data_IF_773124923380
#
_entry.id   IF_773124923380
#
_cell.length_a   1.000
_cell.length_b   1.000
_cell.length_c   1.000
_cell.angle_alpha   90.00
_cell.angle_beta   90.00
_cell.angle_gamma   90.00
#
_symmetry.space_group_name_H-M   'P 1'
#
loop_
_entity.id
_entity.type
_entity.pdbx_description
1 polymer ?
#
# COMPACT_ATOMS: atom_id res chain seq x y z
N UNK A 1 46.28 57.60 39.67
CA UNK A 1 45.89 55.95 39.49
C UNK A 1 45.49 55.45 37.96
N UNK A 2 45.65 54.39 37.78
CA UNK A 2 45.34 53.76 36.35
C UNK A 2 43.81 53.38 36.55
N UNK A 3 42.94 53.31 35.75
CA UNK A 3 42.70 51.81 34.12
C UNK A 3 42.56 52.02 33.06
N UNK A 4 42.63 51.15 32.12
CA UNK A 4 43.10 50.65 30.82
C UNK A 4 41.67 50.68 30.34
N UNK A 5 41.54 51.10 28.89
CA UNK A 5 40.48 50.43 28.24
C UNK A 5 40.84 49.51 27.50
N UNK A 6 40.02 48.41 27.09
CA UNK A 6 40.32 46.84 26.51
C UNK A 6 40.58 47.16 25.10
N UNK A 7 41.51 46.36 24.31
CA UNK A 7 41.81 46.53 22.73
C UNK A 7 40.47 45.65 21.86
N UNK A 8 39.87 46.05 21.01
CA UNK A 8 39.49 45.49 20.59
C UNK A 8 39.67 44.20 19.19
N UNK A 9 39.25 43.51 18.98
CA UNK A 9 39.59 42.41 18.61
C UNK A 9 39.90 42.20 17.05
N UNK A 10 39.47 43.88 16.42
CA UNK A 10 40.23 44.40 14.89
C UNK A 10 41.48 44.75 15.13
N UNK A 11 41.42 45.01 16.39
CA UNK A 11 43.40 45.63 16.71
C UNK A 11 44.39 44.70 16.60
N UNK A 12 43.72 43.30 17.64
CA UNK A 12 44.77 41.94 17.44
C UNK A 12 44.44 41.55 15.92
N UNK A 13 43.81 41.34 15.06
CA UNK A 13 44.16 41.35 13.79
C UNK A 13 44.76 42.09 12.47
N UNK A 14 44.54 43.40 13.40
CA UNK A 14 45.73 44.51 12.23
C UNK A 14 47.31 44.19 12.96
N UNK A 15 47.30 43.96 14.04
CA UNK A 15 49.14 43.99 14.51
C UNK A 15 49.12 42.15 14.18
N UNK A 16 48.29 41.23 14.45
CA UNK A 16 48.93 39.93 13.13
C UNK A 16 49.21 40.28 12.17
N UNK A 17 48.69 41.02 11.06
CA UNK A 17 49.01 41.09 9.82
C UNK A 17 50.42 41.86 9.57
N UNK A 18 50.67 42.99 10.76
CA UNK A 18 51.78 44.21 10.86
C UNK A 18 53.07 42.60 11.30
N UNK A 19 53.01 41.94 12.20
CA UNK A 19 53.58 41.00 12.52
C UNK A 19 54.26 39.65 11.31
N UNK A 20 53.07 39.53 10.36
CA UNK A 20 53.24 38.45 9.30
C UNK A 20 53.90 39.15 8.65
N UNK A 21 54.10 40.65 7.89
CA UNK A 21 55.37 41.46 7.10
C UNK A 21 56.53 41.17 7.36
N UNK A 22 57.06 41.55 8.89
CA UNK A 22 58.38 41.34 9.41
C UNK A 22 58.81 40.21 9.29
N UNK A 23 58.25 39.24 9.94
CA UNK A 23 59.07 37.75 9.38
C UNK A 23 59.53 37.08 7.82
N UNK A 24 58.57 37.92 7.01
CA UNK A 24 58.96 37.16 5.49
C UNK A 24 60.33 37.55 4.97
N UNK A 25 60.74 38.62 5.03
CA UNK A 25 61.51 39.42 4.80
C UNK A 25 63.56 39.07 5.05
N UNK A 26 63.31 37.97 5.84
CA UNK A 26 65.05 38.03 6.10
C UNK A 26 65.95 37.00 5.50
N UNK A 27 65.71 37.03 4.21
CA UNK A 27 66.54 35.60 3.39
C UNK A 27 66.88 36.50 2.29
N UNK A 28 66.39 37.91 2.12
CA UNK A 28 66.13 38.48 0.65
C UNK A 28 67.19 40.00 0.96
N UNK A 29 67.65 40.23 1.79
CA UNK A 29 68.19 41.83 2.63
C UNK A 29 69.67 41.40 1.77
N UNK A 30 70.42 40.50 1.65
CA UNK A 30 71.72 40.80 1.11
C UNK A 30 71.45 40.92 -0.50
N UNK A 31 70.27 40.67 -1.29
CA UNK A 31 70.38 40.51 -2.64
C UNK A 31 69.67 41.65 -2.88
N UNK A 32 69.03 42.35 -2.23
CA UNK A 32 68.36 43.53 -2.70
C UNK A 32 69.47 44.94 -2.40
N UNK A 33 70.19 44.90 -1.60
CA UNK A 33 71.26 45.83 -1.33
C UNK A 33 72.45 46.00 -2.33
N UNK A 34 72.48 44.79 -2.87
CA UNK A 34 73.75 44.49 -3.96
C UNK A 34 73.31 44.70 -5.51
N UNK A 35 71.42 44.50 -5.62
CA UNK A 35 70.96 45.30 -6.97
C UNK A 35 70.71 46.87 -7.12
N UNK A 36 70.90 47.60 -5.87
CA UNK A 36 70.52 48.73 -5.63
C UNK A 36 71.81 49.93 -5.23
N UNK A 37 72.33 49.33 -4.64
CA UNK A 37 73.75 50.30 -3.65
C UNK A 37 74.97 50.82 -4.81
N UNK A 38 74.47 51.24 -6.49
CA UNK A 38 75.34 51.58 -6.87
C UNK A 38 74.60 52.71 -7.85
N UNK A 39 73.62 53.37 -7.39
CA UNK A 39 73.52 55.03 -8.25
C UNK A 39 72.67 55.58 -7.29
N UNK A 40 73.30 56.60 -6.39
CA UNK A 40 72.75 57.75 -6.09
C UNK A 40 74.16 58.53 -5.47
N UNK A 41 74.68 59.51 -5.93
CA UNK A 41 75.42 60.46 -5.92
C UNK A 41 75.60 61.81 -6.81
N UNK A 42 75.02 62.72 -6.03
CA UNK A 42 75.15 64.24 -7.22
C UNK A 42 76.88 64.70 -6.44
N UNK A 43 76.97 65.47 -7.49
CA UNK A 43 77.86 66.52 -7.55
C UNK A 43 78.63 66.77 -8.79
N UNK A 44 77.74 67.99 -9.31
CA UNK A 44 79.08 69.15 -10.10
C UNK A 44 80.53 68.77 -10.51
N UNK A 45 81.15 69.26 -11.65
CA UNK A 45 80.81 70.75 -12.41
C UNK A 45 81.88 70.46 -13.84
N UNK A 46 81.44 71.00 -15.08
CA UNK A 46 81.63 71.36 -16.08
C UNK A 46 82.04 70.59 -17.01
N UNK A 47 81.73 70.79 -18.07
CA UNK A 47 82.46 70.53 -19.93
C UNK A 47 82.67 68.97 -20.64
N UNK A 48 82.07 69.60 -21.69
CA UNK A 48 82.01 68.83 -22.84
C UNK A 48 81.23 67.27 -23.35
N UNK A 49 79.71 67.84 -23.93
CA UNK A 49 79.02 66.80 -24.66
C UNK A 49 80.10 66.05 -25.92
N UNK A 50 81.26 65.94 -25.91
CA UNK A 50 81.65 65.40 -27.14
C UNK A 50 82.13 63.76 -26.88
N UNK A 51 82.13 64.02 -24.95
CA UNK A 51 82.90 62.66 -24.64
C UNK A 51 82.19 61.63 -24.37
N UNK A 52 80.87 61.56 -24.40
CA UNK A 52 79.77 60.95 -23.43
C UNK A 52 79.40 59.78 -24.89
N UNK A 53 79.36 60.28 -26.53
CA UNK A 53 79.01 59.30 -27.03
C UNK A 53 79.89 58.37 -27.17
N UNK A 54 80.97 58.02 -26.95
CA UNK A 54 82.09 57.41 -27.19
C UNK A 54 81.77 56.13 -25.97
N UNK A 55 81.82 56.21 -24.52
CA UNK A 55 81.51 55.44 -23.47
C UNK A 55 80.70 54.94 -23.26
N UNK A 56 79.36 55.49 -23.97
CA UNK A 56 78.27 54.58 -24.10
C UNK A 56 78.16 53.02 -25.26
N UNK A 57 78.68 53.41 -25.94
CA UNK A 57 79.17 52.43 -27.33
C UNK A 57 80.01 51.19 -26.30
N UNK A 58 81.06 51.48 -25.33
CA UNK A 58 81.83 49.97 -24.96
C UNK A 58 81.39 49.42 -23.77
N UNK A 59 80.10 49.30 -23.79
CA UNK A 59 79.84 49.10 -22.15
C UNK A 59 78.41 47.76 -22.36
N UNK A 60 77.85 46.93 -23.87
CA UNK A 60 76.94 45.85 -23.94
C UNK A 60 77.75 44.83 -23.44
N UNK A 61 77.80 43.92 -22.68
CA UNK A 61 78.53 42.63 -22.39
C UNK A 61 76.89 41.78 -22.39
N UNK A 62 76.77 40.79 -23.40
CA UNK A 62 75.73 40.23 -23.67
C UNK A 62 74.97 38.87 -22.91
N UNK A 63 75.55 38.91 -21.86
CA UNK A 63 74.74 38.01 -21.04
C UNK A 63 73.52 37.74 -19.96
N UNK A 64 73.02 39.28 -19.46
CA UNK A 64 71.39 39.12 -19.42
C UNK A 64 70.93 38.70 -19.22
N UNK A 65 70.91 38.91 -20.89
CA UNK A 65 69.10 39.05 -22.04
C UNK A 65 69.27 37.72 -22.20
N UNK A 66 70.40 36.53 -22.37
CA UNK A 66 69.73 35.11 -22.30
C UNK A 66 68.77 34.63 -21.07
N UNK A 67 69.50 34.59 -20.08
CA UNK A 67 68.87 34.18 -18.84
C UNK A 67 67.77 34.61 -18.91
N UNK A 68 66.79 36.24 -18.88
CA UNK A 68 65.54 36.39 -19.09
C UNK A 68 64.78 35.88 -19.99
N UNK A 69 65.33 35.68 -21.88
CA UNK A 69 64.59 34.71 -22.37
C UNK A 69 64.20 33.21 -22.33
N UNK A 70 65.63 33.00 -21.47
CA UNK A 70 65.70 31.28 -21.19
C UNK A 70 64.09 31.02 -20.38
N UNK A 71 63.91 32.19 -19.51
CA UNK A 71 63.09 32.06 -18.36
C UNK A 71 61.49 32.51 -18.67
N UNK A 72 61.91 33.19 -19.73
CA UNK A 72 60.39 33.55 -20.59
C UNK A 72 59.75 32.30 -21.45
N UNK A 73 61.13 31.75 -22.42
CA UNK A 73 60.61 30.68 -22.50
C UNK A 73 60.14 29.63 -21.73
N UNK A 74 60.87 28.88 -20.94
CA UNK A 74 60.25 28.31 -19.47
C UNK A 74 58.97 28.45 -19.55
N UNK A 75 58.59 29.58 -19.06
CA UNK A 75 56.85 30.27 -18.20
C UNK A 75 56.23 29.64 -19.54
N UNK A 76 56.69 30.22 -20.98
CA UNK A 76 55.60 29.82 -22.00
C UNK A 76 55.24 28.28 -22.23
N UNK A 77 56.50 27.06 -22.67
CA UNK A 77 56.42 25.98 -22.39
C UNK A 77 55.87 25.48 -21.46
N UNK A 78 55.83 25.74 -20.23
CA UNK A 78 55.08 25.74 -18.69
C UNK A 78 53.39 25.84 -18.71
N UNK A 79 53.21 27.27 -19.70
CA UNK A 79 51.88 27.25 -19.99
C UNK A 79 51.29 26.39 -20.85
N UNK A 80 51.91 26.33 -22.06
CA UNK A 80 51.59 25.48 -23.08
C UNK A 80 51.26 24.08 -22.98
N UNK A 81 52.48 23.20 -22.31
CA UNK A 81 51.68 21.96 -21.32
C UNK A 81 50.62 22.27 -20.34
N UNK A 82 50.40 23.17 -19.75
CA UNK A 82 49.35 23.28 -18.99
C UNK A 82 48.01 23.18 -19.74
N UNK A 83 47.89 24.05 -20.58
CA UNK A 83 47.10 23.96 -21.87
C UNK A 83 46.81 23.20 -22.15
N UNK A 84 47.76 22.32 -22.87
CA UNK A 84 47.28 21.13 -23.05
C UNK A 84 46.38 19.71 -22.25
N UNK A 85 46.72 20.05 -20.82
CA UNK A 85 46.13 18.94 -20.09
C UNK A 85 44.86 19.59 -19.19
N UNK A 86 44.82 21.04 -19.19
CA UNK A 86 43.38 21.26 -18.64
C UNK A 86 42.94 21.03 -19.23
N UNK A 87 41.48 20.53 -18.76
CA UNK A 87 40.15 20.58 -19.83
C UNK A 87 39.23 20.93 -19.70
N UNK A 88 38.85 21.98 -20.35
CA UNK A 88 37.54 22.93 -19.61
C UNK A 88 36.03 22.31 -20.50
N UNK A 89 34.68 22.17 -19.85
CA UNK A 89 33.86 21.52 -20.06
C UNK A 89 33.23 22.94 -21.09
N UNK A 90 33.02 21.95 -22.33
CA UNK A 90 31.75 22.63 -23.16
C UNK A 90 29.92 22.35 -23.00
N UNK A 91 29.50 23.57 -22.91
CA UNK A 91 28.28 23.08 -22.62
C UNK A 91 27.16 23.83 -23.55
N UNK A 92 26.52 23.07 -23.74
CA UNK A 92 25.01 23.30 -24.82
C UNK A 92 23.61 23.95 -23.75
N UNK A 93 23.62 25.18 -23.75
CA UNK A 93 22.68 26.17 -22.86
C UNK A 93 20.86 26.44 -23.42
N UNK A 94 19.88 25.36 -22.45
CA UNK A 94 18.63 25.91 -23.15
C UNK A 94 17.61 25.96 -22.35
N UNK A 95 16.92 27.18 -22.55
CA UNK A 95 15.86 27.38 -21.64
C UNK A 95 14.59 26.34 -21.96
N UNK A 96 14.02 26.28 -20.28
CA UNK A 96 13.14 25.28 -20.16
C UNK A 96 12.15 25.46 -19.13
N UNK A 97 11.44 24.89 -18.31
CA UNK A 97 10.28 25.01 -17.69
C UNK A 97 10.45 23.33 -16.78
N UNK A 98 9.98 23.65 -15.11
CA UNK A 98 10.20 22.67 -14.85
C UNK A 98 8.43 21.91 -14.99
N UNK A 99 8.83 20.70 -15.51
CA UNK A 99 6.94 19.96 -15.37
C UNK A 99 6.97 19.07 -14.08
N UNK A 100 6.22 18.58 -13.64
CA UNK A 100 5.92 17.62 -12.69
C UNK A 100 6.31 15.88 -13.55
N UNK A 101 6.91 15.78 -12.90
CA UNK A 101 7.97 13.98 -12.82
C UNK A 101 6.97 13.08 -13.24
N UNK A 102 5.57 12.72 -12.41
CA UNK A 102 4.64 11.84 -12.42
C UNK A 102 3.33 13.08 -13.02
N UNK A 103 2.55 12.20 -13.79
CA UNK A 103 1.28 12.82 -14.66
C UNK A 103 0.31 13.25 -13.36
N UNK A 104 -0.40 14.78 -13.95
CA UNK A 104 -1.14 14.79 -13.40
C UNK A 104 -2.46 13.59 -12.57
N UNK A 105 -2.57 14.00 -11.44
CA UNK A 105 -3.33 12.84 -10.94
C UNK A 105 -4.75 13.58 -10.76
N UNK A 106 -5.95 12.92 -11.56
CA UNK A 106 -7.40 13.27 -11.76
C UNK A 106 -8.16 12.24 -10.88
N UNK A 107 -8.72 13.20 -9.47
CA UNK A 107 -9.17 12.13 -8.64
C UNK A 107 -10.82 12.40 -9.16
N UNK A 108 -11.35 10.69 -9.19
CA UNK A 108 -12.96 11.03 -9.39
C UNK A 108 -13.39 10.44 -8.71
N UNK A 109 -14.95 10.71 -8.43
CA UNK A 109 -16.34 10.11 -7.08
C UNK A 109 -16.57 9.09 -8.04
N UNK A 110 -15.86 8.14 -6.95
CA UNK A 110 -16.40 6.57 -7.61
C UNK A 110 -17.56 6.45 -7.34
N UNK A 111 -18.66 6.39 -6.33
CA UNK A 111 -20.10 6.00 -6.49
C UNK A 111 -21.02 7.41 -6.61
N UNK A 112 -20.56 8.37 -6.78
CA UNK A 112 -21.02 9.65 -6.79
C UNK A 112 -22.07 10.15 -5.40
N UNK A 113 -22.69 11.12 -5.71
CA UNK A 113 -23.22 11.72 -3.99
C UNK A 113 -23.40 13.28 -4.17
N UNK A 114 -24.10 13.65 -3.31
CA UNK A 114 -23.83 14.97 -2.75
C UNK A 114 -22.83 15.31 -2.12
N UNK A 115 -22.48 16.26 -1.99
CA UNK A 115 -21.50 17.10 -1.81
C UNK A 115 -21.46 17.55 -0.10
N UNK A 116 -21.28 17.04 1.14
CA UNK A 116 -21.74 17.67 2.13
C UNK A 116 -20.51 18.25 2.72
N UNK A 117 -19.25 18.76 2.40
CA UNK A 117 -18.04 19.36 2.50
C UNK A 117 -16.78 19.34 1.74
N UNK A 118 -15.76 20.22 1.74
CA UNK A 118 -14.56 20.83 0.78
C UNK A 118 -14.15 20.81 1.91
N UNK A 119 -12.76 20.15 2.11
CA UNK A 119 -11.41 20.91 2.99
C UNK A 119 -10.45 21.43 2.46
N UNK A 120 -10.33 21.40 0.97
CA UNK A 120 -9.15 22.13 0.20
C UNK A 120 -9.41 23.10 -0.27
N UNK A 121 -8.30 23.80 -0.86
CA UNK A 121 -8.31 24.99 -1.71
C UNK A 121 -7.60 24.81 -2.83
N UNK A 122 -7.48 25.68 -4.27
CA UNK A 122 -6.66 25.76 -4.83
C UNK A 122 -5.67 25.95 -4.62
N UNK A 123 -4.18 25.13 -5.18
CA UNK A 123 -2.88 26.14 -4.58
C UNK A 123 -2.33 25.63 -3.33
N UNK A 124 -2.97 24.52 -2.61
CA UNK A 124 -2.79 24.10 -1.13
C UNK A 124 -2.29 22.55 -1.38
N UNK A 125 -1.19 22.73 -0.64
CA UNK A 125 -0.27 21.40 -0.40
C UNK A 125 -1.33 19.95 0.01
N UNK A 126 -1.06 19.28 -0.08
CA UNK A 126 -2.08 17.98 0.44
C UNK A 126 -1.18 16.77 0.64
N UNK A 127 -0.97 16.38 1.75
CA UNK A 127 -0.47 14.77 1.82
C UNK A 127 -1.16 13.51 1.23
N UNK A 128 -0.30 12.45 1.14
CA UNK A 128 -1.25 11.22 0.78
C UNK A 128 -1.84 10.94 1.92
N UNK A 129 -3.08 10.77 1.38
CA UNK A 129 -4.14 10.00 2.22
C UNK A 129 -5.25 11.17 2.95
N UNK A 130 -4.53 12.65 2.68
CA UNK A 130 -5.45 13.63 3.03
C UNK A 130 -6.51 13.78 2.85
N UNK A 131 -8.09 14.11 3.51
CA UNK A 131 -8.89 14.18 3.65
C UNK A 131 -9.58 15.49 2.22
N UNK A 132 -10.01 15.48 1.11
CA UNK A 132 -10.06 16.69 0.10
C UNK A 132 -11.70 16.91 0.25
N UNK A 133 -12.63 15.96 0.33
CA UNK A 133 -13.70 16.46 -0.10
C UNK A 133 -14.59 15.12 0.55
N UNK A 134 -15.85 15.47 1.28
CA UNK A 134 -16.55 14.67 1.83
C UNK A 134 -17.80 14.83 1.23
N UNK A 135 -18.73 13.40 0.56
CA UNK A 135 -19.92 13.18 0.00
C UNK A 135 -20.83 12.52 1.22
N UNK A 136 -21.78 13.37 1.37
CA UNK A 136 -22.79 12.82 2.52
C UNK A 136 -22.53 10.98 2.33
N UNK A 137 -22.46 10.64 3.71
CA UNK A 137 -22.49 9.40 4.29
C UNK A 137 -23.73 8.62 4.21
N UNK A 138 -24.72 9.74 4.84
CA UNK A 138 -26.03 8.96 5.48
C UNK A 138 -26.77 7.97 4.84
N UNK A 139 -27.04 7.81 3.13
CA UNK A 139 -27.48 7.05 2.67
C UNK A 139 -26.50 5.47 2.76
N UNK A 140 -25.26 5.79 2.40
CA UNK A 140 -24.16 4.61 2.59
C UNK A 140 -24.02 4.16 4.02
N UNK A 141 -23.94 4.84 4.78
CA UNK A 141 -24.27 4.33 6.09
C UNK A 141 -25.12 3.34 6.47
N UNK A 142 -26.48 4.52 5.92
CA UNK A 142 -27.79 3.45 6.53
C UNK A 142 -28.24 2.20 5.73
N UNK A 143 -27.28 2.07 4.50
CA UNK A 143 -27.14 0.93 3.91
C UNK A 143 -26.41 0.00 4.45
N UNK A 144 -25.44 0.20 5.29
CA UNK A 144 -24.83 -0.55 5.55
C UNK A 144 -24.81 -0.96 7.07
N UNK A 145 -25.15 -0.43 7.92
CA UNK A 145 -26.45 -0.58 9.35
C UNK A 145 -27.09 -1.68 8.67
N UNK A 146 -28.52 -1.59 8.46
CA UNK A 146 -29.10 -2.08 7.49
C UNK A 146 -28.60 -3.55 7.24
N UNK A 147 -27.67 -4.30 6.77
CA UNK A 147 -26.71 -5.04 6.69
C UNK A 147 -26.18 -5.73 7.74
N UNK A 148 -25.43 -5.00 8.16
CA UNK A 148 -25.14 -5.06 9.44
C UNK A 148 -25.94 -5.94 10.64
N UNK A 149 -27.68 -5.38 10.95
CA UNK A 149 -28.07 -5.85 11.34
C UNK A 149 -28.74 -7.18 10.84
N UNK A 150 -29.24 -7.13 9.44
CA UNK A 150 -29.75 -8.12 9.19
C UNK A 150 -28.70 -9.21 9.49
N UNK A 151 -27.48 -9.24 9.24
CA UNK A 151 -26.27 -10.06 9.42
C UNK A 151 -26.11 -10.42 10.97
N UNK A 152 -26.49 -9.61 11.80
CA UNK A 152 -26.32 -10.16 13.30
C UNK A 152 -28.05 -11.18 14.07
N UNK A 153 -28.91 -10.89 13.28
CA UNK A 153 -30.09 -11.42 13.24
C UNK A 153 -29.85 -12.69 12.53
N UNK A 154 -29.23 -12.91 11.82
CA UNK A 154 -29.26 -14.48 11.10
C UNK A 154 -28.24 -14.96 11.74
N UNK A 155 -27.12 -14.43 12.57
CA UNK A 155 -26.06 -14.68 13.10
C UNK A 155 -26.84 -15.67 14.83
N UNK A 156 -27.49 -14.83 14.84
CA UNK A 156 -28.08 -15.23 16.12
C UNK A 156 -28.99 -16.51 15.89
N UNK A 157 -29.88 -16.63 15.00
CA UNK A 157 -30.62 -17.52 14.68
C UNK A 157 -30.06 -18.95 14.12
N UNK A 158 -28.76 -18.85 13.88
CA UNK A 158 -27.84 -19.46 13.29
C UNK A 158 -27.02 -20.37 14.42
N UNK A 159 -27.04 -19.25 15.59
CA UNK A 159 -26.48 -20.00 16.82
C UNK A 159 -27.29 -20.72 17.87
N UNK A 160 -28.64 -20.25 17.66
CA UNK A 160 -30.18 -21.13 18.08
C UNK A 160 -30.19 -22.14 17.46
N UNK A 161 -29.91 -22.23 16.40
CA UNK A 161 -30.40 -23.72 15.27
C UNK A 161 -29.09 -24.95 15.32
N UNK A 162 -28.25 -24.18 15.76
CA UNK A 162 -26.56 -24.98 16.18
C UNK A 162 -27.05 -25.51 17.60
N UNK A 163 -27.50 -24.82 18.32
CA UNK A 163 -27.86 -25.14 19.66
C UNK A 163 -29.24 -26.29 19.74
N UNK A 164 -30.17 -26.38 18.68
CA UNK A 164 -31.39 -27.05 18.77
C UNK A 164 -30.92 -28.45 18.13
N UNK A 165 -29.69 -28.71 17.21
CA UNK A 165 -29.34 -29.76 16.30
C UNK A 165 -28.43 -30.55 16.86
N UNK A 166 -27.42 -29.90 17.90
CA UNK A 166 -26.65 -30.80 18.99
C UNK A 166 -27.82 -30.64 20.09
N UNK A 167 -28.55 -30.04 20.99
CA UNK A 167 -29.45 -30.48 21.90
C UNK A 167 -28.41 -29.77 22.85
N UNK A 168 -27.21 -29.09 22.86
CA UNK A 168 -26.90 -27.93 23.99
C UNK A 168 -27.55 -26.52 23.83
N UNK A 169 -26.79 -25.78 25.17
CA UNK A 169 -27.68 -24.50 25.48
C UNK A 169 -27.49 -23.51 24.62
N UNK A 170 -28.48 -22.75 24.19
CA UNK A 170 -28.17 -21.45 23.49
C UNK A 170 -27.48 -20.45 24.06
N UNK A 171 -25.87 -20.44 24.12
CA UNK A 171 -24.82 -19.59 24.51
C UNK A 171 -24.76 -18.64 23.44
N UNK A 172 -25.51 -16.94 23.18
CA UNK A 172 -25.13 -16.24 22.51
C UNK A 172 -23.77 -16.15 22.55
N UNK A 173 -22.81 -15.42 21.24
CA UNK A 173 -21.51 -14.53 21.57
C UNK A 173 -21.86 -13.52 22.15
N UNK A 174 -20.26 -13.12 23.25
CA UNK A 174 -20.89 -12.23 23.40
C UNK A 174 -20.65 -10.66 22.72
N UNK A 175 -20.38 -10.85 21.36
CA UNK A 175 -20.46 -9.79 20.71
C UNK A 175 -21.83 -9.71 20.13
N UNK A 176 -22.27 -10.69 20.00
CA UNK A 176 -24.11 -10.65 19.70
C UNK A 176 -25.24 -9.67 21.25
N UNK A 177 -24.22 -10.24 22.22
CA UNK A 177 -25.04 -10.03 23.56
C UNK A 177 -24.88 -8.34 24.02
N UNK A 178 -23.86 -7.83 23.15
CA UNK A 178 -23.50 -6.27 23.26
C UNK A 178 -24.44 -5.31 21.68
N UNK A 179 -24.32 -6.05 20.90
CA UNK A 179 -24.87 -5.12 19.71
C UNK A 179 -26.33 -5.54 19.44
N UNK A 180 -26.63 -6.83 20.25
CA UNK A 180 -28.40 -6.78 19.30
C UNK A 180 -29.06 -7.70 20.75
N UNK A 181 -28.88 -6.94 21.87
CA UNK A 181 -29.35 -8.10 23.04
C UNK A 181 -31.27 -8.63 22.67
N UNK A 182 -31.90 -7.31 22.46
CA UNK A 182 -33.27 -7.75 22.18
C UNK A 182 -33.45 -9.15 20.89
N UNK A 183 -32.76 -9.53 20.15
CA UNK A 183 -32.76 -10.08 19.36
C UNK A 183 -32.36 -11.47 19.86
N UNK A 184 -31.00 -11.37 20.60
CA UNK A 184 -30.88 -12.23 21.32
C UNK A 184 -32.02 -12.78 22.51
N UNK A 185 -32.60 -11.79 23.16
CA UNK A 185 -33.64 -12.28 24.15
C UNK A 185 -35.01 -13.08 23.47
N UNK A 186 -35.42 -12.97 21.85
CA UNK A 186 -35.99 -13.45 21.07
C UNK A 186 -35.57 -14.51 20.65
N UNK A 187 -34.42 -14.70 20.06
CA UNK A 187 -33.92 -16.00 19.94
C UNK A 187 -33.83 -16.68 21.15
N UNK A 188 -33.62 -16.36 22.21
CA UNK A 188 -33.29 -17.36 23.95
C UNK A 188 -35.06 -18.14 23.77
N UNK A 189 -36.14 -17.06 23.73
CA UNK A 189 -37.58 -17.31 23.86
C UNK A 189 -38.11 -18.62 22.53
N UNK A 190 -37.64 -18.56 22.28
CA UNK A 190 -37.81 -19.31 20.21
C UNK A 190 -36.94 -20.65 20.63
N UNK A 191 -35.92 -20.43 21.26
CA UNK A 191 -34.98 -21.60 21.72
C UNK A 191 -35.86 -22.67 22.37
N UNK A 192 -36.31 -21.82 23.63
CA UNK A 192 -37.18 -22.90 24.82
C UNK A 192 -38.14 -23.34 24.29
N UNK A 193 -38.98 -22.25 23.79
CA UNK A 193 -40.40 -22.99 23.01
C UNK A 193 -40.36 -24.06 22.51
N UNK A 194 -39.18 -23.85 21.44
CA UNK A 194 -38.59 -25.02 20.38
C UNK A 194 -38.81 -26.47 21.49
N UNK A 195 -37.57 -26.29 22.18
CA UNK A 195 -37.31 -27.58 22.75
C UNK A 195 -38.47 -27.99 23.51
N UNK A 196 -39.61 -26.85 24.58
CA UNK A 196 -41.04 -27.51 25.09
C UNK A 196 -41.71 -28.02 23.85
N UNK A 197 -41.91 -28.05 23.28
CA UNK A 197 -42.19 -28.41 21.90
C UNK A 197 -41.74 -30.36 21.48
N UNK A 198 -40.56 -30.25 20.93
CA UNK A 198 -40.15 -31.22 21.30
C UNK A 198 -40.28 -32.30 22.13
N UNK A 199 -40.03 -31.80 23.35
CA UNK A 199 -40.41 -32.40 24.82
C UNK A 199 -41.57 -33.09 24.68
N UNK A 200 -42.68 -32.40 24.28
CA UNK A 200 -43.98 -32.63 24.50
C UNK A 200 -44.33 -33.37 23.68
N UNK A 201 -43.70 -33.88 22.23
CA UNK A 201 -43.92 -34.55 21.24
C UNK A 201 -43.53 -36.30 21.45
N UNK A 202 -41.96 -35.69 22.53
CA UNK A 202 -40.90 -37.02 22.75
C UNK A 202 -42.46 -38.23 24.38
N UNK A 203 -42.34 -36.70 25.00
CA UNK A 203 -43.48 -37.82 26.47
C UNK A 203 -45.01 -38.32 25.54
N UNK A 204 -45.37 -37.81 24.63
CA UNK A 204 -46.53 -38.88 24.07
C UNK A 204 -45.93 -39.91 23.30
N UNK A 205 -44.90 -40.47 22.98
CA UNK A 205 -44.23 -41.24 22.13
C UNK A 205 -43.80 -42.15 23.37
N UNK A 206 -42.82 -41.63 24.39
CA UNK A 206 -42.88 -42.33 25.08
C UNK A 206 -44.03 -42.72 25.82
N UNK A 207 -45.21 -42.49 26.46
CA UNK A 207 -46.53 -42.82 27.06
C UNK A 207 -47.63 -43.90 26.14
N UNK A 208 -47.07 -43.76 24.53
CA UNK A 208 -47.31 -44.75 23.99
C UNK A 208 -46.65 -46.25 24.04
N UNK A 209 -45.27 -45.50 24.15
CA UNK A 209 -44.43 -47.12 23.89
C UNK A 209 -44.68 -47.17 25.30
N UNK A 210 -44.78 -46.70 26.73
CA UNK A 210 -45.37 -47.44 27.92
C UNK A 210 -46.76 -47.54 27.99
N UNK A 211 -47.50 -47.54 27.18
CA UNK A 211 -49.13 -48.26 27.10
C UNK A 211 -49.14 -49.50 26.49
N UNK A 212 -48.26 -49.71 25.29
CA UNK A 212 -48.02 -50.89 24.19
C UNK A 212 -47.08 -52.41 24.84
N UNK A 213 -46.15 -51.14 25.72
CA UNK A 213 -45.55 -52.36 26.93
C UNK A 213 -46.42 -52.81 27.91
N UNK A 214 -46.93 -52.35 28.28
CA UNK A 214 -48.12 -52.80 28.95
C UNK A 214 -48.75 -54.34 28.45
N UNK A 215 -49.96 -53.60 27.70
CA UNK A 215 -50.68 -54.42 26.56
C UNK A 215 -49.31 -55.79 26.05
N UNK A 216 -48.39 -55.72 26.18
CA UNK A 216 -47.26 -56.85 25.72
C UNK A 216 -47.37 -57.98 27.22
N UNK A 217 -47.07 -57.39 28.46
CA UNK A 217 -46.86 -57.65 29.64
C UNK A 217 -48.09 -57.93 29.85
N UNK A 218 -49.36 -58.15 29.46
CA UNK A 218 -50.83 -59.05 29.92
C UNK A 218 -50.69 -59.89 28.48
N UNK A 219 -49.94 -59.49 27.62
CA UNK A 219 -50.43 -60.77 26.33
C UNK A 219 -49.34 -61.93 26.87
N UNK A 220 -48.28 -61.76 27.74
CA UNK A 220 -47.14 -62.86 28.13
C UNK A 220 -47.98 -63.42 29.26
N UNK A 221 -48.44 -62.61 29.84
CA UNK A 221 -48.90 -63.59 31.27
C UNK A 221 -50.32 -64.35 30.94
N UNK A 222 -50.83 -63.79 30.29
CA UNK A 222 -52.14 -64.90 29.19
C UNK A 222 -51.37 -65.93 28.69
N UNK A 223 -50.31 -65.78 27.47
CA UNK A 223 -49.82 -67.12 27.25
C UNK A 223 -48.76 -68.05 28.41
N UNK A 224 -48.30 -67.43 29.66
CA UNK A 224 -48.01 -68.27 30.27
C UNK A 224 -48.83 -69.19 31.14
N UNK A 225 -50.14 -68.55 31.28
CA UNK A 225 -51.20 -69.43 31.63
C UNK A 225 -51.62 -70.15 30.71
N UNK A 226 -51.87 -70.00 29.57
CA UNK A 226 -52.42 -70.78 28.78
C UNK A 226 -51.26 -72.23 28.50
N UNK A 227 -50.09 -71.68 28.57
CA UNK A 227 -48.82 -72.86 29.05
C UNK A 227 -49.06 -73.71 29.68
N UNK A 228 -49.26 -73.12 31.19
CA UNK A 228 -49.20 -73.85 32.25
C UNK A 228 -50.96 -75.21 31.83
N UNK A 229 -51.91 -74.41 31.13
CA UNK A 229 -53.12 -75.44 30.88
C UNK A 229 -52.26 -76.42 30.06
N UNK A 230 -51.56 -76.31 28.87
CA UNK A 230 -51.62 -77.19 28.25
C UNK A 230 -50.86 -77.72 29.01
N UNK A 231 -49.84 -77.93 29.70
CA UNK A 231 -48.62 -78.27 30.74
C UNK A 231 -49.99 -79.62 31.75
N UNK A 232 -50.62 -79.18 32.36
CA UNK A 232 -51.10 -79.84 32.25
C UNK A 232 -52.36 -80.79 32.29
N UNK A 233 -53.23 -80.54 31.24
CA UNK A 233 -53.61 -81.57 30.41
C UNK A 233 -52.68 -82.65 29.75
N UNK A 234 -51.53 -82.33 29.33
CA UNK A 234 -50.73 -82.95 28.55
C UNK A 234 -50.29 -84.14 29.96
N UNK A 235 -49.95 -83.64 31.04
CA UNK A 235 -49.72 -84.68 32.11
C UNK A 235 -50.78 -85.19 32.50
N UNK A 236 -51.81 -84.90 32.54
CA UNK A 236 -52.90 -85.50 32.72
C UNK A 236 -53.44 -87.17 31.53
N UNK A 237 -53.26 -86.49 30.44
CA UNK A 237 -53.34 -87.76 28.95
C UNK A 237 -51.71 -88.36 29.72
N UNK A 238 -50.91 -88.67 29.70
CA UNK A 238 -49.86 -89.01 29.92
C UNK A 238 -49.73 -90.13 30.79
N UNK A 239 -50.24 -89.72 32.40
CA UNK A 239 -50.96 -90.99 33.16
C UNK A 239 -51.95 -91.56 32.88
N UNK A 240 -52.68 -91.06 31.74
CA UNK A 240 -53.64 -91.70 32.00
C UNK A 240 -53.84 -93.16 30.58
N UNK A 241 -53.32 -92.55 29.73
CA UNK A 241 -52.93 -93.12 28.37
C UNK A 241 -52.31 -94.92 28.75
N UNK A 242 -51.33 -94.86 29.69
CA UNK A 242 -50.93 -96.65 29.68
C UNK A 242 -52.42 -97.38 30.35
N UNK A 243 -53.38 -96.32 31.16
CA UNK A 243 -53.99 -97.46 31.90
C UNK A 243 -55.19 -97.80 30.78
N UNK A 244 -55.34 -97.36 29.66
CA UNK A 244 -56.23 -97.98 29.04
C UNK A 244 -55.66 -99.21 27.98
N UNK A 245 -54.73 -99.81 27.84
CA UNK A 245 -54.15 -100.96 28.01
C UNK A 245 -53.84 -102.23 29.19
N UNK A 246 -54.45 -101.40 30.27
CA UNK A 246 -54.71 -102.45 31.25
C UNK A 246 -56.67 -102.69 31.53
N UNK A 247 -57.15 -102.29 30.49
CA UNK A 247 -58.70 -101.45 30.95
C UNK A 247 -59.10 -100.70 32.00
N UNK A 248 -58.44 -100.18 32.82
CA UNK A 248 -59.20 -99.30 33.67
C UNK A 248 -59.68 -97.97 33.58
N UNK A 249 -59.44 -98.09 32.04
CA UNK A 249 -60.51 -96.24 31.65
C UNK A 249 -60.76 -96.26 30.24
N UNK A 250 -61.57 -95.72 29.86
CA UNK A 250 -62.47 -96.18 28.29
C UNK A 250 -61.44 -95.19 27.47
N UNK A 251 -61.44 -95.72 25.95
CA UNK A 251 -61.07 -95.07 25.37
C UNK A 251 -61.70 -93.69 24.62
N UNK A 252 -62.49 -93.43 24.93
CA UNK A 252 -64.03 -92.37 25.20
C UNK A 252 -63.09 -90.97 25.88
N UNK A 253 -62.81 -91.50 26.96
CA UNK A 253 -61.50 -90.73 28.14
C UNK A 253 -60.40 -90.40 27.25
N UNK A 254 -59.49 -91.23 26.88
CA UNK A 254 -58.15 -90.41 26.22
C UNK A 254 -58.48 -89.65 25.08
N UNK A 255 -59.70 -89.97 24.10
CA UNK A 255 -60.12 -88.97 23.04
C UNK A 255 -60.57 -87.52 23.52
N UNK A 256 -60.73 -87.51 24.81
CA UNK A 256 -61.63 -86.41 25.50
C UNK A 256 -60.29 -85.79 25.87
N UNK A 257 -59.25 -86.11 26.65
CA UNK A 257 -58.70 -85.49 26.94
C UNK A 257 -57.17 -85.28 25.93
N UNK A 258 -57.45 -85.85 24.85
CA UNK A 258 -56.64 -85.07 23.15
C UNK A 258 -57.14 -84.09 23.01
N UNK A 259 -58.28 -84.10 22.90
CA UNK A 259 -59.02 -82.45 22.90
C UNK A 259 -58.84 -81.94 23.36
N UNK A 260 -59.00 -81.83 24.72
CA UNK A 260 -58.54 -80.57 25.94
C UNK A 260 -57.02 -80.44 26.02
N UNK A 261 -56.24 -81.36 25.47
CA UNK A 261 -54.66 -81.11 25.04
C UNK A 261 -54.74 -79.85 23.79
N UNK A 262 -54.67 -80.57 22.87
CA UNK A 262 -55.46 -79.47 21.70
C UNK A 262 -55.91 -78.51 21.84
N UNK A 263 -57.51 -78.14 22.56
CA UNK A 263 -57.53 -77.36 22.70
C UNK A 263 -56.62 -76.45 23.70
N UNK A 264 -56.15 -76.66 24.82
CA UNK A 264 -55.54 -75.71 25.54
C UNK A 264 -53.68 -75.06 24.81
N UNK A 265 -53.83 -76.17 23.38
CA UNK A 265 -52.29 -76.10 22.62
C UNK A 265 -52.55 -75.12 21.58
N UNK A 266 -54.29 -74.60 21.45
CA UNK A 266 -54.35 -73.93 20.39
C UNK A 266 -54.85 -72.59 20.73
N UNK A 267 -55.08 -72.55 22.56
CA UNK A 267 -55.15 -70.97 23.00
C UNK A 267 -53.91 -70.62 23.26
N UNK A 268 -52.70 -71.44 23.66
CA UNK A 268 -51.17 -70.93 23.73
C UNK A 268 -51.12 -70.84 22.37
N UNK A 269 -50.95 -71.34 21.75
CA UNK A 269 -51.01 -70.58 20.14
C UNK A 269 -51.43 -68.98 20.04
N UNK A 270 -52.50 -69.09 20.28
CA UNK A 270 -53.67 -67.90 19.78
C UNK A 270 -52.93 -66.75 20.43
N UNK A 271 -52.20 -67.41 22.03
CA UNK A 271 -51.63 -66.17 22.46
C UNK A 271 -50.23 -65.70 22.53
N UNK A 272 -49.89 -66.62 21.70
CA UNK A 272 -48.15 -66.60 21.35
C UNK A 272 -48.20 -65.65 20.12
N UNK A 273 -49.28 -66.05 19.39
CA UNK A 273 -49.22 -65.08 18.12
C UNK A 273 -49.48 -63.39 18.54
N UNK A 274 -50.20 -63.31 19.87
CA UNK A 274 -50.37 -62.09 20.48
C UNK A 274 -49.52 -61.30 20.68
N UNK A 275 -48.48 -61.76 21.25
CA UNK A 275 -46.82 -61.51 22.17
C UNK A 275 -46.16 -61.02 20.54
N UNK A 276 -46.49 -61.85 19.69
CA UNK A 276 -45.25 -61.50 18.60
C UNK A 276 -45.86 -60.05 18.02
N UNK A 277 -47.22 -60.07 18.27
CA UNK A 277 -47.90 -58.97 16.97
C UNK A 277 -46.92 -57.46 18.47
N UNK A 278 -47.72 -57.87 19.40
CA UNK A 278 -47.30 -57.12 20.62
C UNK A 278 -46.11 -56.19 20.33
N UNK A 279 -45.23 -57.52 20.08
CA UNK A 279 -43.85 -57.02 20.51
C UNK A 279 -43.04 -56.13 19.17
N UNK A 280 -43.54 -56.58 17.77
CA UNK A 280 -43.86 -55.45 16.96
C UNK A 280 -44.46 -54.52 16.81
N UNK A 281 -45.26 -54.07 17.51
CA UNK A 281 -46.56 -52.96 17.66
C UNK A 281 -45.17 -51.97 19.07
N UNK A 282 -44.27 -52.53 19.88
CA UNK A 282 -43.64 -51.82 20.95
C UNK A 282 -42.31 -51.03 19.75
N UNK A 283 -41.84 -52.24 18.78
CA UNK A 283 -40.45 -51.67 17.80
C UNK A 283 -41.05 -50.29 17.08
N UNK A 284 -42.41 -50.99 16.19
CA UNK A 284 -42.62 -49.84 15.70
C UNK A 284 -42.79 -48.60 16.40
N UNK A 285 -43.31 -48.01 17.80
CA UNK A 285 -43.86 -47.24 18.72
C UNK A 285 -42.20 -46.74 19.15
N UNK A 286 -41.22 -47.36 19.40
CA UNK A 286 -40.02 -46.93 19.40
C UNK A 286 -39.08 -46.56 18.37
N UNK A 287 -39.15 -47.44 17.13
CA UNK A 287 -38.94 -46.30 15.75
C UNK A 287 -39.41 -45.03 15.75
N UNK A 288 -40.32 -44.51 15.95
CA UNK A 288 -41.19 -43.70 15.76
C UNK A 288 -40.93 -42.04 16.69
N UNK A 289 -40.52 -42.95 17.53
CA UNK A 289 -39.38 -42.09 18.57
C UNK A 289 -37.77 -41.66 18.38
N UNK A 290 -37.72 -42.81 17.29
CA UNK A 290 -35.72 -42.32 16.69
C UNK A 290 -36.18 -41.23 15.66
N UNK A 291 -37.42 -41.65 14.61
CA UNK A 291 -37.50 -40.85 13.63
C UNK A 291 -37.57 -39.46 14.04
N UNK A 292 -38.92 -39.10 15.08
CA UNK A 292 -38.70 -37.84 15.74
C UNK A 292 -37.73 -37.44 15.79
N UNK A 293 -36.74 -37.98 16.21
CA UNK A 293 -35.72 -37.12 16.88
C UNK A 293 -34.99 -36.61 15.30
N UNK A 294 -34.53 -38.02 14.75
CA UNK A 294 -34.25 -37.80 13.33
C UNK A 294 -34.64 -36.60 12.48
N UNK A 295 -35.84 -36.53 12.43
CA UNK A 295 -36.49 -35.30 11.48
C UNK A 295 -36.04 -34.63 12.14
N UNK A 296 -36.06 -33.86 13.57
CA UNK A 296 -36.50 -32.68 13.99
C UNK A 296 -34.61 -32.14 13.68
N UNK A 297 -33.54 -33.23 13.65
CA UNK A 297 -32.59 -32.77 13.73
C UNK A 297 -32.18 -32.52 12.14
N UNK A 298 -32.47 -32.90 11.58
CA UNK A 298 -32.85 -32.94 9.79
C UNK A 298 -32.87 -31.38 9.47
N UNK A 299 -34.47 -30.98 9.90
CA UNK A 299 -35.15 -29.90 9.93
C UNK A 299 -34.33 -28.81 10.57
N UNK A 300 -33.38 -28.53 11.53
CA UNK A 300 -33.25 -27.41 12.00
C UNK A 300 -31.46 -27.85 11.44
N UNK A 301 -31.40 -28.62 10.65
CA UNK A 301 -29.90 -28.94 10.13
C UNK A 301 -30.07 -27.85 8.97
N UNK A 302 -31.00 -28.41 8.01
CA UNK A 302 -31.75 -27.60 6.65
C UNK A 302 -31.70 -26.22 7.30
N UNK A 303 -32.29 -25.59 8.28
CA UNK A 303 -32.40 -24.23 8.22
C UNK A 303 -31.27 -23.83 8.90
N UNK A 304 -30.05 -24.63 9.53
CA UNK A 304 -29.50 -23.98 9.69
C UNK A 304 -28.46 -23.62 8.69
N UNK A 305 -28.52 -24.65 7.54
CA UNK A 305 -27.53 -24.79 6.46
C UNK A 305 -27.82 -23.40 5.67
N UNK A 306 -29.46 -23.10 5.17
CA UNK A 306 -29.70 -22.08 5.00
C UNK A 306 -29.44 -20.57 5.23
N UNK A 307 -29.62 -20.59 6.52
CA UNK A 307 -29.39 -19.74 7.34
C UNK A 307 -27.87 -18.86 7.15
N UNK A 308 -26.56 -19.95 7.33
CA UNK A 308 -25.71 -20.02 7.24
C UNK A 308 -25.05 -19.42 5.67
N UNK A 309 -26.15 -19.83 4.91
CA UNK A 309 -26.02 -19.21 3.42
C UNK A 309 -25.84 -18.33 3.17
N UNK A 310 -27.37 -17.92 3.51
CA UNK A 310 -27.45 -16.35 3.71
C UNK A 310 -26.40 -15.08 4.56
N UNK A 311 -25.81 -15.76 5.41
CA UNK A 311 -25.21 -14.67 6.53
C UNK A 311 -24.11 -14.94 5.62
N UNK A 312 -23.23 -16.03 4.86
CA UNK A 312 -22.09 -15.72 4.11
C UNK A 312 -22.15 -14.74 2.46
N UNK A 313 -23.51 -15.01 1.98
CA UNK A 313 -24.20 -13.54 1.42
C UNK A 313 -23.96 -12.45 2.06
N UNK A 314 -24.61 -12.26 2.87
CA UNK A 314 -24.49 -10.93 3.41
C UNK A 314 -23.20 -10.50 4.10
N UNK A 315 -22.46 -11.12 4.48
CA UNK A 315 -20.98 -10.93 4.79
C UNK A 315 -20.14 -10.44 3.74
N UNK A 316 -20.39 -11.46 2.10
CA UNK A 316 -19.75 -10.62 1.06
C UNK A 316 -20.48 -9.29 0.49
N UNK A 317 -21.60 -9.20 0.75
CA UNK A 317 -22.35 -7.76 0.51
C UNK A 317 -21.72 -7.04 1.57
N UNK A 318 -21.51 -7.07 2.90
CA UNK A 318 -21.37 -5.92 3.61
C UNK A 318 -19.69 -5.53 3.64
N UNK A 319 -18.68 -6.12 3.13
CA UNK A 319 -17.40 -5.52 2.32
C UNK A 319 -17.78 -4.78 1.69
N UNK A 320 -18.62 -4.88 0.41
CA UNK A 320 -18.87 -3.93 -0.68
C UNK A 320 -19.32 -2.83 -0.07
N UNK A 321 -20.54 -2.77 0.67
CA UNK A 321 -21.27 -1.50 1.26
C UNK A 321 -19.92 -0.81 2.63
N UNK A 322 -19.14 -1.43 3.06
CA UNK A 322 -18.34 -0.50 3.85
C UNK A 322 -17.11 -0.15 2.92
N UNK A 323 -16.75 -0.70 1.74
CA UNK A 323 -15.86 -0.05 0.81
C UNK A 323 -16.60 0.81 0.48
N UNK A 324 -18.04 1.03 0.32
CA UNK A 324 -18.94 2.42 -0.14
C UNK A 324 -18.90 3.41 1.04
N UNK A 325 -19.40 3.38 2.06
CA UNK A 325 -18.94 4.18 3.15
C UNK A 325 -17.41 4.72 3.46
N UNK A 326 -16.43 3.74 3.09
CA UNK A 326 -14.81 4.27 3.06
C UNK A 326 -15.12 5.42 1.78
N UNK A 327 -15.49 5.29 0.73
CA UNK A 327 -15.18 6.06 -0.71
C UNK A 327 -16.09 7.52 -0.18
N UNK A 328 -17.12 7.60 0.44
CA UNK A 328 -17.58 8.66 0.58
C UNK A 328 -16.57 9.84 0.81
N UNK A 329 -15.03 9.52 1.71
CA UNK A 329 -14.22 10.34 1.75
C UNK A 329 -13.17 10.55 0.87
N UNK A 330 -13.62 11.19 -0.27
CA UNK A 330 -12.32 11.83 -1.36
C UNK A 330 -10.95 11.84 -1.02
N UNK A 331 -9.56 11.27 -0.74
CA UNK A 331 -8.49 10.83 0.01
C UNK A 331 -7.52 11.21 -1.29
N UNK A 332 -6.27 11.84 -1.19
CA UNK A 332 -5.42 12.60 -2.07
C UNK A 332 -4.71 11.01 -2.17
N UNK A 333 -4.48 10.05 -3.07
CA UNK A 333 -3.57 8.87 -3.50
C UNK A 333 -1.87 9.26 -3.42
N UNK A 334 -1.61 11.13 -3.69
CA UNK A 334 0.03 11.24 -3.35
C UNK A 334 -0.02 12.78 -2.59
N UNK A 335 1.08 12.93 -1.95
CA UNK A 335 1.93 13.57 -2.02
C UNK A 335 1.62 14.73 -2.98
N UNK A 336 1.11 16.64 -2.95
CA UNK A 336 1.19 17.35 -4.32
C UNK A 336 0.64 18.74 -3.63
N UNK A 337 -0.19 19.45 -4.76
CA UNK A 337 -0.43 20.63 -4.95
C UNK A 337 -1.41 20.60 -5.81
N UNK A 338 -3.06 20.94 -4.88
CA UNK A 338 -4.42 21.18 -5.47
C UNK A 338 -4.00 21.82 -7.01
N UNK A 339 -3.76 21.42 -8.12
CA UNK A 339 -4.63 22.36 -9.35
C UNK A 339 -5.32 22.71 -9.41
N UNK A 340 -6.75 22.28 -9.70
CA UNK A 340 -8.20 22.49 -9.93
C UNK A 340 -9.16 21.66 -9.34
N UNK A 341 -9.82 22.42 -8.79
CA UNK A 341 -11.38 21.64 -7.65
C UNK A 341 -12.35 22.01 -9.08
N UNK A 342 -13.04 20.61 -9.31
CA UNK A 342 -13.98 20.85 -10.47
C UNK A 342 -15.73 21.12 -9.51
N UNK A 343 -15.67 20.86 -8.22
CA UNK A 343 -16.93 21.07 -8.16
C UNK A 343 -16.53 21.77 -6.54
N UNK A 344 -16.83 22.50 -6.66
CA UNK A 344 -16.46 24.02 -5.68
C UNK A 344 -17.40 24.21 -4.76
N UNK A 345 -18.92 23.64 -5.08
CA UNK A 345 -20.70 24.15 -4.60
C UNK A 345 -20.70 22.70 -3.14
N UNK A 346 -20.85 23.16 -2.41
CA UNK A 346 -21.74 22.45 -1.09
C UNK A 346 -22.78 22.31 -1.72
N UNK A 347 -23.87 20.80 -1.54
CA UNK A 347 -24.58 20.73 -1.65
C UNK A 347 -24.60 20.26 -3.48
N UNK A 348 -23.48 20.38 -3.98
CA UNK A 348 -23.61 20.38 -5.21
C UNK A 348 -23.58 18.48 -5.54
N UNK A 349 -23.82 17.90 -6.49
CA UNK A 349 -24.00 16.66 -6.84
C UNK A 349 -22.93 16.52 -7.72
N UNK A 350 -21.87 14.99 -7.49
CA UNK A 350 -21.38 14.47 -8.15
C UNK A 350 -21.42 13.08 -9.00
N UNK A 351 -21.43 13.36 -10.23
CA UNK A 351 -21.66 11.71 -11.09
C UNK A 351 -20.67 10.78 -10.81
N UNK A 352 -20.95 9.37 -10.86
CA UNK A 352 -20.20 8.36 -10.69
C UNK A 352 -19.25 8.41 -11.89
N UNK A 353 -17.93 8.15 -11.24
CA UNK A 353 -16.77 8.56 -12.49
C UNK A 353 -16.70 10.28 -13.03
N UNK A 354 -17.02 10.80 -11.98
CA UNK A 354 -16.78 12.19 -12.33
C UNK A 354 -15.59 12.99 -11.79
N UNK A 355 -14.73 13.60 -12.47
CA UNK A 355 -13.79 14.92 -11.92
C UNK A 355 -14.04 15.41 -10.79
N UNK A 356 -13.28 15.27 -9.85
CA UNK A 356 -13.31 15.85 -9.03
C UNK A 356 -12.28 16.74 -8.22
N UNK A 357 -11.31 16.66 -8.16
CA UNK A 357 -10.19 17.13 -8.29
C UNK A 357 -9.01 17.02 -8.63
N UNK A 358 -8.04 17.81 -9.26
CA UNK A 358 -6.97 17.49 -10.18
C UNK A 358 -5.29 18.19 -8.92
N UNK A 359 -4.45 16.91 -9.01
CA UNK A 359 -3.64 17.50 -8.54
C UNK A 359 -2.21 16.92 -8.82
N UNK A 360 -1.31 18.02 -8.66
CA UNK A 360 -0.23 17.91 -9.45
C UNK A 360 1.03 17.23 -8.11
N UNK A 361 1.55 16.01 -8.27
CA UNK A 361 2.23 15.44 -7.68
C UNK A 361 3.15 16.36 -6.91
N UNK A 362 4.23 16.64 -6.28
CA UNK A 362 4.97 17.17 -5.34
C UNK A 362 6.79 16.06 -5.27
N UNK A 363 6.48 15.70 -6.54
CA UNK A 363 8.22 14.60 -6.63
C UNK A 363 9.12 15.10 -5.82
N UNK A 364 10.04 14.46 -5.42
CA UNK A 364 11.36 15.07 -4.95
C UNK A 364 12.65 15.43 -6.25
N UNK A 365 12.12 14.45 -7.75
CA UNK A 365 12.65 14.64 -8.74
C UNK A 365 11.99 15.89 -9.41
N UNK A 366 12.95 16.94 -10.28
CA UNK A 366 12.44 17.93 -11.12
C UNK A 366 12.98 17.09 -12.27
N UNK A 367 11.87 17.11 -13.08
CA UNK A 367 11.61 17.47 -14.62
C UNK A 367 11.78 18.28 -15.02
N UNK A 368 12.97 18.91 -15.92
CA UNK A 368 13.08 20.54 -16.53
C UNK A 368 12.91 19.93 -18.23
N UNK A 369 11.69 20.60 -18.58
CA UNK A 369 11.98 20.60 -20.48
C UNK A 369 12.52 21.88 -20.72
N UNK A 370 13.84 21.18 -21.57
CA UNK A 370 14.21 22.55 -21.86
C UNK A 370 14.52 22.65 -23.57
N UNK A 371 14.40 23.73 -24.06
CA UNK A 371 14.42 23.84 -25.20
C UNK A 371 16.21 24.71 -25.76
N UNK A 372 16.34 23.43 -27.30
CA UNK A 372 17.74 23.46 -27.39
C UNK A 372 17.64 23.97 -29.13
N UNK A 373 18.67 24.68 -29.30
CA UNK A 373 18.96 25.38 -30.59
C UNK A 373 19.06 23.74 -31.24
N UNK A 374 18.64 24.19 -32.95
CA UNK A 374 18.86 22.81 -33.78
C UNK A 374 20.54 22.94 -33.58
N UNK A 375 20.90 24.04 -34.21
CA UNK A 375 22.55 23.83 -34.15
C UNK A 375 23.27 23.45 -33.31
N UNK A 376 22.53 22.89 -32.13
CA UNK A 376 23.37 22.88 -31.08
C UNK A 376 23.60 20.83 -30.38
N UNK A 377 22.37 20.13 -31.53
CA UNK A 377 21.55 18.98 -31.51
C UNK A 377 23.17 18.01 -31.43
N UNK A 378 23.93 18.51 -32.30
CA UNK A 378 24.29 17.60 -33.09
C UNK A 378 25.38 16.21 -32.09
N UNK A 379 25.67 16.89 -30.48
CA UNK A 379 26.65 16.76 -29.68
C UNK A 379 25.78 16.06 -28.23
N UNK A 380 24.03 15.85 -28.33
CA UNK A 380 23.47 15.69 -27.57
C UNK A 380 22.93 14.21 -27.13
N UNK A 381 23.13 13.41 -26.33
CA UNK A 381 22.67 12.13 -26.28
C UNK A 381 22.38 12.12 -25.15
N UNK A 382 21.37 11.24 -24.77
CA UNK A 382 20.84 10.26 -23.15
C UNK A 382 21.74 9.84 -22.86
N UNK A 383 22.04 10.27 -20.90
CA UNK A 383 22.61 10.11 -20.30
C UNK A 383 24.14 10.76 -20.12
N UNK A 384 24.03 12.06 -20.35
CA UNK A 384 25.02 13.38 -20.53
C UNK A 384 24.44 13.77 -19.11
N UNK A 385 25.69 14.52 -18.37
CA UNK A 385 25.42 15.18 -17.42
C UNK A 385 25.33 16.73 -17.50
N UNK A 386 24.13 17.36 -16.72
CA UNK A 386 23.54 18.95 -17.17
C UNK A 386 23.59 19.37 -15.74
N UNK A 387 23.00 20.55 -15.96
CA UNK A 387 23.18 21.59 -14.54
C UNK A 387 21.56 22.08 -14.86
N UNK A 388 21.34 21.95 -13.79
CA UNK A 388 19.77 23.01 -13.52
C UNK A 388 19.70 23.99 -12.71
N UNK A 389 19.77 25.16 -13.66
CA UNK A 389 19.30 26.67 -13.02
C UNK A 389 18.52 27.25 -12.75
N UNK A 390 17.71 26.92 -11.77
CA UNK A 390 16.20 27.69 -11.38
C UNK A 390 16.68 29.32 -11.41
N UNK A 391 15.41 29.84 -12.77
CA UNK A 391 15.44 31.22 -12.67
C UNK A 391 14.99 32.18 -11.50
N UNK A 392 14.55 31.80 -10.86
CA UNK A 392 14.29 32.11 -9.67
C UNK A 392 14.79 32.53 -8.36
N UNK A 393 15.63 31.54 -8.50
CA UNK A 393 16.29 31.67 -7.45
C UNK A 393 18.01 32.18 -7.99
N UNK A 394 18.65 32.70 -6.56
CA UNK A 394 19.88 33.38 -7.12
C UNK A 394 21.19 32.47 -7.60
N UNK A 395 21.58 32.02 -8.56
CA UNK A 395 22.91 30.59 -8.84
C UNK A 395 23.86 31.34 -7.90
N UNK A 396 24.14 32.18 -7.86
CA UNK A 396 25.74 32.89 -7.12
C UNK A 396 25.31 31.77 -5.65
N UNK A 397 23.79 32.06 -4.88
CA UNK A 397 23.69 31.43 -3.46
C UNK A 397 23.13 29.91 -3.35
N UNK A 398 22.91 29.63 -4.14
CA UNK A 398 21.97 28.27 -4.40
C UNK A 398 22.57 27.21 -5.45
N UNK A 399 23.51 27.63 -5.97
CA UNK A 399 24.00 26.45 -6.73
C UNK A 399 23.27 26.42 -8.05
N UNK A 400 23.63 25.46 -8.62
CA UNK A 400 22.81 24.52 -9.81
C UNK A 400 22.43 23.34 -9.33
N UNK A 401 21.37 22.42 -9.92
CA UNK A 401 20.86 21.27 -9.37
C UNK A 401 21.90 20.02 -10.61
N UNK A 402 22.12 19.43 -10.09
CA UNK A 402 23.00 18.13 -10.80
C UNK A 402 21.86 17.79 -11.39
N UNK A 403 21.62 17.12 -12.86
CA UNK A 403 21.24 16.53 -13.43
C UNK A 403 21.44 15.50 -14.09
N UNK A 404 20.40 14.44 -15.28
CA UNK A 404 21.15 14.00 -16.41
C UNK A 404 19.80 14.60 -17.52
N UNK A 405 20.57 14.57 -18.84
CA UNK A 405 20.08 14.57 -19.90
C UNK A 405 18.69 13.04 -20.22
N UNK A 406 17.72 12.52 -19.74
CA UNK A 406 17.01 11.76 -20.09
C UNK A 406 16.77 11.51 -21.16
N UNK A 407 15.70 12.52 -22.52
CA UNK A 407 15.10 12.15 -23.28
C UNK A 407 15.44 13.19 -24.29
N UNK A 408 15.69 13.14 -25.76
CA UNK A 408 15.34 14.55 -26.77
C UNK A 408 14.67 13.69 -27.76
N UNK A 409 14.02 14.79 -27.99
CA UNK A 409 12.88 14.55 -28.97
C UNK A 409 13.18 13.96 -30.39
N UNK A 410 12.43 13.22 -31.31
CA UNK A 410 13.14 12.82 -32.32
C UNK A 410 12.79 13.82 -33.45
N UNK A 411 12.22 15.04 -33.39
CA UNK A 411 11.54 16.17 -34.57
C UNK A 411 11.83 17.40 -33.72
N UNK A 412 12.43 18.46 -34.52
CA UNK A 412 12.09 19.74 -34.01
C UNK A 412 10.65 19.95 -33.81
N UNK A 413 10.42 21.01 -33.12
CA UNK A 413 9.07 21.72 -32.63
C UNK A 413 9.08 23.28 -33.13
N UNK A 414 8.00 23.78 -33.72
CA UNK A 414 8.34 25.39 -34.07
C UNK A 414 7.71 26.10 -32.95
N UNK A 415 7.56 27.11 -32.40
CA UNK A 415 6.56 27.50 -31.24
C UNK A 415 5.62 28.69 -32.12
N UNK A 416 4.96 29.45 -31.53
CA UNK A 416 3.95 29.88 -32.15
C UNK A 416 4.80 31.65 -32.74
N UNK A 417 5.91 31.63 -32.09
CA UNK A 417 6.64 32.80 -32.64
C UNK A 417 7.52 32.22 -34.14
N UNK A 418 7.22 31.28 -34.38
CA UNK A 418 8.41 30.58 -35.72
C UNK A 418 9.74 30.11 -35.28
N UNK A 419 9.57 30.12 -33.94
CA UNK A 419 11.57 29.65 -33.75
C UNK A 419 11.32 28.19 -33.76
N UNK A 420 12.12 27.55 -34.33
CA UNK A 420 12.35 26.28 -34.44
C UNK A 420 13.34 25.62 -33.43
N UNK A 421 12.78 24.74 -32.67
CA UNK A 421 13.86 23.89 -31.18
C UNK A 421 13.54 22.52 -31.40
N UNK A 422 14.69 22.13 -30.80
CA UNK A 422 14.95 20.42 -29.85
C UNK A 422 14.26 20.55 -28.73
N UNK A 423 13.24 19.79 -28.21
CA UNK A 423 13.09 19.76 -26.96
C UNK A 423 13.77 18.57 -26.54
N UNK A 424 14.25 18.77 -25.13
CA UNK A 424 15.48 17.85 -24.28
C UNK A 424 14.56 17.91 -22.80
N UNK A 425 14.36 16.78 -22.16
CA UNK A 425 13.91 16.77 -20.80
C UNK A 425 15.21 15.78 -19.99
N UNK A 426 15.16 16.67 -19.10
CA UNK A 426 16.47 16.44 -18.40
C UNK A 426 15.89 16.61 -16.50
N UNK A 427 16.52 14.81 -16.06
CA UNK A 427 16.01 15.01 -14.72
C UNK A 427 17.28 15.08 -13.61
N UNK A 428 16.77 15.57 -12.70
CA UNK A 428 17.33 15.80 -11.46
C UNK A 428 17.90 14.66 -10.73
N UNK A 429 19.23 14.29 -10.07
CA UNK A 429 19.73 13.44 -9.59
C UNK A 429 18.98 13.88 -8.08
N UNK A 430 18.44 12.17 -7.61
CA UNK A 430 18.29 11.91 -6.41
C UNK A 430 19.14 12.60 -5.13
N UNK A 431 19.79 12.61 -5.38
CA UNK A 431 20.96 12.87 -4.03
C UNK A 431 21.44 14.00 -3.87
N UNK A 432 20.66 15.39 -3.86
CA UNK A 432 20.84 16.84 -3.59
C UNK A 432 19.53 17.29 -2.95
N UNK A 433 19.60 16.94 -1.76
CA UNK A 433 18.84 17.74 -0.34
C UNK A 433 18.59 19.29 -0.92
N UNK A 434 18.97 19.92 -2.33
CA UNK A 434 18.63 21.42 -2.50
C UNK A 434 17.29 21.20 -3.01
N UNK A 435 16.66 20.38 -3.35
CA UNK A 435 14.83 20.32 -3.12
C UNK A 435 14.55 20.47 -2.07
N UNK A 436 15.08 19.69 -0.72
CA UNK A 436 14.29 19.92 0.62
C UNK A 436 14.32 21.60 1.24
N UNK A 437 15.25 22.52 0.81
CA UNK A 437 15.87 23.86 0.70
C UNK A 437 15.00 24.65 -0.13
N UNK A 438 14.44 24.59 -1.33
CA UNK A 438 14.05 24.90 -2.18
C UNK A 438 12.55 24.91 -2.93
N UNK A 439 11.18 25.58 -2.38
CA UNK A 439 10.11 25.21 -2.71
C UNK A 439 9.82 25.28 -4.52
N UNK A 440 10.02 24.60 -5.15
CA UNK A 440 10.11 24.28 -6.61
C UNK A 440 8.77 23.92 -6.92
N UNK A 441 7.88 25.22 -7.78
CA UNK A 441 6.49 24.26 -8.11
C UNK A 441 6.48 24.10 -9.89
N UNK A 442 5.98 23.45 -10.39
CA UNK A 442 5.94 23.14 -11.69
C UNK A 442 5.21 24.93 -12.52
N UNK A 443 5.91 24.16 -13.59
CA UNK A 443 5.53 25.86 -14.29
C UNK A 443 6.93 26.95 -14.11
N UNK A 444 7.74 27.05 -13.22
CA UNK A 444 8.90 27.50 -13.35
C UNK A 444 9.38 27.41 -13.89
N UNK A 445 10.43 28.76 -14.86
CA UNK A 445 11.55 28.93 -15.76
C UNK A 445 12.56 28.13 -15.67
N UNK A 446 13.65 27.69 -15.91
CA UNK A 446 15.19 26.96 -15.55
C UNK A 446 16.07 27.43 -16.75
N UNK A 447 17.29 27.60 -16.46
CA UNK A 447 18.15 26.90 -17.34
C UNK A 447 19.00 25.55 -17.25
N UNK A 448 19.05 24.90 -18.38
CA UNK A 448 19.54 23.66 -18.41
C UNK A 448 21.30 23.73 -19.50
N UNK A 449 22.25 23.89 -18.64
CA UNK A 449 23.71 23.50 -19.00
C UNK A 449 23.67 22.07 -19.32
N UNK A 450 23.99 21.72 -20.40
CA UNK A 450 24.20 20.17 -20.40
C UNK A 450 25.62 20.11 -20.90
N UNK A 451 26.45 19.13 -20.70
CA UNK A 451 27.87 18.86 -20.77
C UNK A 451 28.13 17.85 -22.26
N UNK A 452 28.06 18.90 -23.37
CA UNK A 452 28.31 18.10 -24.57
C UNK A 452 30.11 17.84 -24.79
N UNK A 453 31.03 18.28 -24.10
CA UNK A 453 32.18 17.89 -24.49
C UNK A 453 33.09 18.20 -23.34
N UNK A 454 33.84 17.62 -23.55
CA UNK A 454 35.51 18.25 -22.87
C UNK A 454 36.63 18.44 -23.64
N UNK A 455 36.90 20.21 -23.46
CA UNK A 455 37.96 20.47 -24.64
C UNK A 455 39.02 20.84 -23.77
N UNK A 456 40.60 20.84 -24.45
CA UNK A 456 41.59 21.91 -23.62
C UNK A 456 41.64 22.74 -23.60
N UNK A 457 42.31 24.22 -22.78
CA UNK A 457 42.20 25.50 -22.74
C UNK A 457 42.88 26.03 -24.48
N UNK A 458 43.93 24.73 -24.82
CA UNK A 458 44.48 25.01 -26.30
C UNK A 458 44.08 24.82 -27.18
N UNK A 459 42.95 24.01 -27.02
CA UNK A 459 42.21 23.97 -28.35
C UNK A 459 41.10 25.16 -28.28
N UNK A 460 40.41 25.62 -27.34
CA UNK A 460 39.62 26.72 -27.00
C UNK A 460 40.19 28.36 -27.56
N UNK A 461 41.80 28.39 -26.80
CA UNK A 461 42.36 29.51 -27.79
C UNK A 461 42.75 29.65 -28.87
N UNK A 462 42.97 28.69 -29.63
CA UNK A 462 43.06 28.02 -31.00
C UNK A 462 42.07 27.86 -32.18
N UNK A 463 40.81 27.71 -31.64
CA UNK A 463 39.89 27.96 -31.99
C UNK A 463 39.47 28.93 -33.43
N UNK A 464 39.76 30.16 -32.74
CA UNK A 464 39.39 30.96 -33.86
C UNK A 464 40.51 31.18 -34.93
N UNK A 465 41.76 30.75 -34.65
CA UNK A 465 42.31 31.15 -35.66
C UNK A 465 42.65 29.82 -36.53
N UNK A 466 42.42 28.60 -36.01
CA UNK A 466 41.86 27.35 -36.72
C UNK A 466 41.21 27.71 -37.74
N UNK A 467 40.03 28.20 -37.43
CA UNK A 467 38.66 28.59 -37.82
C UNK A 467 38.72 29.53 -38.86
N UNK A 468 39.63 30.45 -38.71
CA UNK A 468 39.66 31.44 -39.56
C UNK A 468 41.12 31.01 -40.95
N UNK A 469 41.59 29.97 -40.64
CA UNK A 469 42.49 29.24 -41.37
C UNK A 469 41.70 28.62 -42.33
N UNK A 470 41.07 27.80 -41.83
CA UNK A 470 39.96 26.35 -42.54
C UNK A 470 38.92 27.43 -43.15
N UNK A 471 38.22 28.41 -43.29
CA UNK A 471 37.18 29.06 -43.90
C UNK A 471 38.24 29.96 -45.01
N UNK A 472 39.76 30.54 -44.91
CA UNK A 472 39.73 30.89 -45.94
C UNK A 472 40.52 29.94 -47.19
N UNK A 473 40.50 28.77 -46.68
CA UNK A 473 41.21 27.44 -47.67
C UNK A 473 40.33 27.22 -48.11
N UNK A 474 39.14 26.80 -47.99
CA UNK A 474 37.64 26.33 -48.62
C UNK A 474 36.67 27.58 -49.45
N UNK A 475 36.48 27.11 -50.40
CA UNK A 475 35.84 27.98 -51.46
C UNK A 475 34.43 26.93 -51.19
N UNK A 476 33.43 28.65 -50.80
CA UNK A 476 31.86 28.05 -50.79
C UNK A 476 31.33 27.23 -51.94
#
# INVERSE_FOLDING_TARGET
MARKPSSTTEQKGFDAIGRFSEKGQKPFRPFMDRLFAKRVSSAHLSRDWASDTDWARMQQEPIRARLFLYTVLLTVVALLVWAYFASIDEVTRGAGRVIPASQLQRIQSFDGGVIEQIFIREGQIVEAGEVLMQIDPTRFVSDFRENRAQRYALQARAERLRALATGTAFEPSEELRQEVPDIVMQEREVYESRREELREQENVLNDRIRQRREELREAQARRDTAQREVNMASQELNLTRPLLASGAVSEVEVLRLQRDVSGATGERNQADAAVSRLEAGVEEAEGQLLELGAERRSEWRNDLAQTLGDLNALQQSGTGLQDRVRLTEIRSPVDGIVQRIHISTIGGVAQPGQEVVEIVPTDDQLLVEARIAPQDIAFLHPGQPATIKLTAYDYAIYGGLQAELERISADTITDDDGNTFYQVRVRSLANENVADRLQVIPGMTAQVDIVTGKRTVMQFLLKPVLRAWRDSMGER
#
